data_IF_688687200882
#
_entry.id   IF_688687200882
#
_cell.length_a   1.000
_cell.length_b   1.000
_cell.length_c   1.000
_cell.angle_alpha   90.00
_cell.angle_beta   90.00
_cell.angle_gamma   90.00
#
_symmetry.space_group_name_H-M   'P 1'
#
loop_
_entity.id
_entity.type
_entity.pdbx_description
1 polymer ?
#
# COMPACT_ATOMS: atom_id res chain seq x y z
N UNK A 1 -11.30 -4.27 -20.18
CA UNK A 1 -12.73 -5.30 -20.43
C UNK A 1 -12.04 -6.09 -21.65
N UNK A 2 -10.96 -6.25 -22.27
CA UNK A 2 -10.65 -7.22 -23.29
C UNK A 2 -9.62 -7.73 -23.01
N UNK A 3 -8.84 -8.06 -21.42
CA UNK A 3 -8.21 -8.67 -20.52
C UNK A 3 -8.97 -9.99 -20.05
N UNK A 4 -10.21 -9.88 -20.12
CA UNK A 4 -11.06 -11.29 -19.28
C UNK A 4 -11.46 -11.97 -20.64
N UNK A 5 -11.58 -11.67 -21.27
CA UNK A 5 -12.06 -12.94 -22.52
C UNK A 5 -10.59 -14.20 -22.84
N UNK A 6 -9.75 -13.80 -22.18
CA UNK A 6 -8.49 -14.50 -23.09
C UNK A 6 -7.59 -15.72 -21.99
N UNK A 7 -8.77 -15.89 -20.76
CA UNK A 7 -7.81 -16.78 -19.60
C UNK A 7 -9.84 -17.71 -19.47
N UNK A 8 -10.79 -17.25 -19.72
CA UNK A 8 -11.86 -18.51 -19.62
C UNK A 8 -12.53 -19.24 -20.64
N UNK A 9 -12.57 -20.03 -20.88
CA UNK A 9 -13.05 -20.64 -22.34
C UNK A 9 -14.22 -21.44 -21.07
N UNK A 10 -15.30 -20.72 -20.79
CA UNK A 10 -16.41 -22.01 -19.97
C UNK A 10 -17.47 -20.84 -19.41
N UNK A 11 -17.65 -19.35 -18.96
CA UNK A 11 -18.39 -18.75 -18.67
C UNK A 11 -19.39 -18.11 -19.87
N UNK A 12 -20.25 -18.47 -20.61
CA UNK A 12 -20.98 -17.68 -21.42
C UNK A 12 -23.03 -18.01 -20.86
N UNK A 13 -22.94 -16.60 -20.08
CA UNK A 13 -24.32 -16.27 -20.06
C UNK A 13 -24.03 -14.89 -20.17
N UNK A 14 -24.91 -13.69 -21.13
CA UNK A 14 -24.67 -12.52 -20.30
C UNK A 14 -26.20 -12.52 -19.40
N UNK A 15 -25.66 -11.76 -18.67
CA UNK A 15 -26.68 -11.76 -17.93
C UNK A 15 -27.34 -9.92 -18.17
N UNK A 16 -28.10 -9.68 -18.93
CA UNK A 16 -29.27 -8.80 -19.45
C UNK A 16 -30.11 -8.20 -17.99
N UNK A 17 -28.96 -7.19 -17.91
CA UNK A 17 -29.40 -6.41 -16.82
C UNK A 17 -30.22 -5.47 -17.66
N UNK A 18 -31.40 -5.30 -17.69
CA UNK A 18 -32.36 -4.42 -18.48
C UNK A 18 -32.12 -2.83 -17.53
N UNK A 19 -31.79 -1.64 -18.10
CA UNK A 19 -31.79 -0.38 -17.48
C UNK A 19 -33.05 0.59 -17.57
N UNK A 20 -34.08 -0.35 -17.81
CA UNK A 20 -34.89 0.41 -17.74
C UNK A 20 -36.31 0.03 -16.22
N UNK A 21 -35.73 -0.30 -15.44
CA UNK A 21 -36.35 -0.23 -14.02
C UNK A 21 -36.23 -0.06 -13.20
N UNK A 22 -34.80 0.66 -13.14
CA UNK A 22 -34.31 1.71 -12.23
C UNK A 22 -34.97 3.59 -11.58
N UNK A 23 -35.86 3.72 -10.86
CA UNK A 23 -36.77 5.06 -10.75
C UNK A 23 -35.72 6.03 -10.88
N UNK A 24 -35.88 7.11 -11.78
CA UNK A 24 -35.25 8.34 -11.98
C UNK A 24 -34.24 8.97 -10.46
N UNK A 25 -33.14 8.96 -10.97
CA UNK A 25 -32.11 9.66 -10.23
C UNK A 25 -32.30 10.39 -8.99
N UNK A 26 -33.66 11.44 -9.16
CA UNK A 26 -34.34 12.73 -8.78
C UNK A 26 -35.07 12.31 -7.29
N UNK A 27 -35.85 10.87 -7.55
CA UNK A 27 -36.64 10.48 -6.40
C UNK A 27 -35.69 10.15 -5.34
N UNK A 28 -34.43 9.35 -5.60
CA UNK A 28 -33.49 9.08 -4.03
C UNK A 28 -32.94 10.73 -3.79
N UNK A 29 -32.75 11.39 -4.65
CA UNK A 29 -32.34 12.52 -4.16
C UNK A 29 -33.28 13.71 -3.07
N UNK A 30 -34.62 13.30 -3.35
CA UNK A 30 -35.82 13.92 -2.79
C UNK A 30 -36.10 13.14 -1.26
N UNK A 31 -35.84 11.91 -1.40
CA UNK A 31 -36.14 11.45 -0.33
C UNK A 31 -35.01 11.27 0.63
N UNK A 32 -33.63 11.24 -0.11
CA UNK A 32 -32.72 11.44 0.88
C UNK A 32 -32.74 12.33 1.70
N UNK A 33 -33.12 14.05 0.96
CA UNK A 33 -33.20 15.17 1.71
C UNK A 33 -34.25 14.88 2.28
N UNK A 34 -35.40 14.66 2.55
CA UNK A 34 -36.33 14.78 3.44
C UNK A 34 -36.00 13.50 4.86
N UNK A 35 -35.23 12.57 4.50
CA UNK A 35 -35.05 12.02 5.85
C UNK A 35 -33.60 12.71 6.32
N UNK A 36 -33.14 13.43 5.91
CA UNK A 36 -31.47 13.83 6.24
C UNK A 36 -31.94 15.01 7.48
N UNK A 37 -33.11 15.76 6.99
CA UNK A 37 -34.04 16.90 7.52
C UNK A 37 -34.55 16.79 8.67
N UNK A 38 -35.03 15.59 8.58
CA UNK A 38 -36.47 15.05 9.46
C UNK A 38 -35.49 14.87 10.90
N UNK A 39 -34.48 13.79 10.13
CA UNK A 39 -33.67 13.50 11.92
C UNK A 39 -32.63 14.11 12.35
N UNK A 40 -32.32 15.05 11.49
CA UNK A 40 -31.18 16.19 11.62
C UNK A 40 -31.76 16.81 12.90
N UNK A 41 -33.34 17.48 12.52
CA UNK A 41 -34.17 18.33 14.00
C UNK A 41 -34.38 17.34 15.03
N UNK A 42 -34.84 15.51 14.87
CA UNK A 42 -35.07 15.03 16.41
C UNK A 42 -33.84 15.09 16.83
N UNK A 43 -32.53 14.49 16.22
CA UNK A 43 -31.20 14.13 16.95
C UNK A 43 -30.93 15.79 17.52
N UNK A 44 -30.85 16.42 17.17
CA UNK A 44 -31.05 17.84 17.93
C UNK A 44 -31.89 18.42 18.78
N UNK A 45 -32.94 17.46 19.18
CA UNK A 45 -33.65 17.62 20.19
C UNK A 45 -33.36 16.70 20.95
N UNK A 46 -33.24 15.77 20.66
CA UNK A 46 -32.48 14.68 21.61
C UNK A 46 -31.46 14.60 22.79
N UNK A 47 -30.09 16.27 21.90
CA UNK A 47 -29.07 16.35 22.10
C UNK A 47 -29.55 17.65 23.45
N UNK A 48 -30.84 17.87 23.17
CA UNK A 48 -31.39 19.35 23.95
C UNK A 48 -32.08 18.31 25.24
N UNK A 49 -32.28 17.52 25.19
CA UNK A 49 -32.98 16.66 26.64
C UNK A 49 -31.76 16.51 26.86
N UNK A 50 -30.91 15.96 26.47
CA UNK A 50 -29.96 15.56 27.17
C UNK A 50 -29.20 17.01 28.05
N UNK A 51 -29.19 17.69 27.79
CA UNK A 51 -28.71 19.18 28.33
C UNK A 51 -29.49 19.74 29.24
N UNK A 52 -31.04 19.27 29.63
CA UNK A 52 -31.75 19.45 29.90
C UNK A 52 -31.19 19.16 31.47
N UNK A 53 -30.83 17.60 31.81
CA UNK A 53 -30.71 17.00 32.83
C UNK A 53 -29.19 17.76 33.51
N UNK A 54 -28.75 18.57 32.79
CA UNK A 54 -27.56 19.35 33.66
C UNK A 54 -28.39 20.60 34.76
N UNK A 55 -27.32 20.86 35.97
CA UNK A 55 -28.09 21.98 36.76
C UNK A 55 -28.00 23.58 35.79
N UNK A 56 -29.07 24.20 36.06
CA UNK A 56 -29.04 25.56 35.69
C UNK A 56 -27.59 26.21 35.32
N UNK A 57 -27.75 26.26 33.67
CA UNK A 57 -26.36 27.10 33.50
C UNK A 57 -26.93 28.13 32.27
N UNK A 58 -26.21 29.21 32.47
CA UNK A 58 -27.03 30.36 31.53
C UNK A 58 -27.26 30.10 30.81
N UNK A 59 -28.22 30.51 29.91
CA UNK A 59 -28.84 30.16 28.34
C UNK A 59 -27.95 30.65 27.29
N UNK A 60 -27.38 31.57 27.46
CA UNK A 60 -26.20 31.90 26.49
C UNK A 60 -24.85 30.41 26.41
N UNK A 61 -24.95 30.02 27.46
CA UNK A 61 -23.79 28.93 27.48
C UNK A 61 -24.35 27.62 26.08
N UNK A 62 -25.49 27.16 26.64
CA UNK A 62 -26.50 26.55 25.58
C UNK A 62 -26.20 27.07 24.28
N UNK A 63 -26.55 28.17 23.59
CA UNK A 63 -26.62 28.46 22.80
C UNK A 63 -25.15 28.39 22.14
N UNK A 64 -23.81 28.89 22.91
CA UNK A 64 -22.67 28.69 22.21
C UNK A 64 -22.22 26.85 22.29
N UNK A 65 -22.62 26.53 23.17
CA UNK A 65 -22.09 25.15 23.06
C UNK A 65 -22.81 24.37 21.29
N UNK A 66 -24.12 24.88 21.73
CA UNK A 66 -24.94 24.18 20.40
C UNK A 66 -24.12 24.97 18.95
N UNK A 67 -23.76 26.13 19.02
CA UNK A 67 -23.28 26.73 17.68
C UNK A 67 -21.74 25.78 17.25
N UNK A 68 -21.06 25.87 18.66
CA UNK A 68 -19.74 25.20 18.26
C UNK A 68 -19.78 24.02 17.23
N UNK A 69 -21.05 23.10 18.20
CA UNK A 69 -21.08 21.44 17.74
C UNK A 69 -21.68 21.68 16.54
N UNK A 70 -22.65 22.36 16.20
CA UNK A 70 -23.62 22.42 14.66
C UNK A 70 -22.39 23.09 13.71
N UNK A 71 -21.39 23.97 14.19
CA UNK A 71 -20.56 24.32 13.22
C UNK A 71 -19.33 23.30 13.05
N UNK A 72 -19.38 22.37 13.89
CA UNK A 72 -18.41 21.12 14.09
C UNK A 72 -18.77 20.43 12.75
N UNK A 73 -20.20 19.69 13.35
CA UNK A 73 -20.70 18.51 12.29
C UNK A 73 -20.75 18.89 10.88
N UNK A 74 -20.92 20.15 10.65
CA UNK A 74 -21.10 20.31 9.49
C UNK A 74 -19.93 20.77 8.67
N UNK A 75 -18.64 21.23 9.28
CA UNK A 75 -17.38 21.38 8.93
C UNK A 75 -17.05 19.86 8.70
N UNK A 76 -17.31 19.02 9.43
CA UNK A 76 -16.59 17.81 9.61
C UNK A 76 -17.49 17.21 7.86
N UNK A 77 -18.78 17.62 7.79
CA UNK A 77 -19.27 16.92 6.71
C UNK A 77 -18.71 17.36 5.74
N UNK A 78 -18.71 18.66 5.71
CA UNK A 78 -17.76 19.43 4.21
C UNK A 78 -16.48 18.54 4.12
N UNK A 79 -15.46 18.32 4.96
CA UNK A 79 -14.56 17.74 5.09
C UNK A 79 -14.80 16.37 3.95
N UNK A 80 -15.59 15.48 4.52
CA UNK A 80 -15.90 14.10 4.56
C UNK A 80 -16.17 14.19 2.78
N UNK A 81 -16.85 15.25 2.44
CA UNK A 81 -17.39 15.28 1.07
C UNK A 81 -16.58 16.06 0.31
N UNK A 82 -15.63 16.78 0.51
CA UNK A 82 -14.69 17.22 -0.42
C UNK A 82 -13.39 16.63 -0.19
N UNK A 83 -12.58 15.74 0.49
CA UNK A 83 -12.29 14.44 0.28
C UNK A 83 -11.82 13.72 -1.02
N UNK A 84 -12.97 13.45 -1.50
CA UNK A 84 -12.88 12.86 -3.01
C UNK A 84 -12.86 11.03 -2.37
N UNK A 85 -13.48 10.51 -1.60
CA UNK A 85 -13.32 9.11 -1.05
C UNK A 85 -14.07 8.29 -1.54
N UNK A 86 -14.06 7.17 -1.54
CA UNK A 86 -15.09 6.04 -1.94
C UNK A 86 -16.59 6.81 -1.39
N UNK A 87 -17.63 6.75 -2.18
CA UNK A 87 -19.05 8.00 -2.00
C UNK A 87 -19.77 6.47 -1.28
N UNK A 88 -19.62 5.63 -1.03
CA UNK A 88 -20.30 4.44 -0.10
C UNK A 88 -19.68 4.87 1.31
N UNK A 89 -18.13 5.05 1.81
CA UNK A 89 -17.43 5.19 3.28
C UNK A 89 -18.04 6.51 3.01
N UNK A 90 -18.15 7.76 2.81
CA UNK A 90 -18.09 9.03 2.66
C UNK A 90 -19.88 9.39 3.41
N UNK A 91 -20.56 8.42 2.48
CA UNK A 91 -22.19 8.41 2.89
C UNK A 91 -22.77 7.89 4.47
N UNK A 92 -21.18 6.79 4.32
CA UNK A 92 -22.08 6.00 6.16
C UNK A 92 -21.08 6.95 6.86
N UNK A 93 -20.24 7.58 6.88
CA UNK A 93 -20.14 8.55 7.99
C UNK A 93 -20.94 9.75 8.28
N UNK A 94 -21.54 10.28 7.03
CA UNK A 94 -22.42 11.23 7.22
C UNK A 94 -23.23 10.88 7.91
N UNK A 95 -24.21 8.81 7.31
CA UNK A 95 -24.82 9.03 8.53
C UNK A 95 -24.60 8.53 10.02
N UNK A 96 -23.89 8.13 10.07
CA UNK A 96 -23.10 8.01 11.78
C UNK A 96 -22.99 9.61 12.41
N UNK A 97 -22.53 10.30 11.33
CA UNK A 97 -22.44 11.86 12.44
C UNK A 97 -23.85 12.25 12.28
N UNK A 98 -24.80 12.22 11.48
CA UNK A 98 -26.30 12.18 11.31
C UNK A 98 -26.74 11.60 12.89
N UNK A 99 -26.87 10.16 12.92
CA UNK A 99 -27.44 9.71 13.74
C UNK A 99 -27.06 9.44 15.47
N UNK A 100 -25.24 9.48 15.28
CA UNK A 100 -24.55 9.43 16.36
C UNK A 100 -23.28 10.92 16.97
N UNK A 101 -23.80 12.10 16.74
CA UNK A 101 -23.38 12.81 16.16
C UNK A 101 -22.04 13.39 17.37
N UNK A 102 -22.04 13.13 18.70
CA UNK A 102 -21.17 13.22 19.77
C UNK A 102 -20.01 12.08 19.23
N UNK A 103 -20.30 10.71 19.38
CA UNK A 103 -19.99 9.78 19.13
C UNK A 103 -19.30 9.08 17.91
N UNK A 104 -20.32 9.75 16.84
CA UNK A 104 -19.66 9.66 15.47
C UNK A 104 -18.26 10.26 15.36
N UNK A 105 -18.49 11.54 15.83
CA UNK A 105 -17.42 12.78 16.08
C UNK A 105 -16.32 11.80 16.56
N UNK A 106 -16.18 11.42 17.68
CA UNK A 106 -15.11 10.93 18.41
C UNK A 106 -14.54 9.49 17.25
N UNK A 107 -15.42 8.54 16.73
CA UNK A 107 -15.05 7.28 15.97
C UNK A 107 -14.70 7.76 14.79
N UNK A 108 -14.92 9.41 14.17
CA UNK A 108 -14.70 9.70 12.57
C UNK A 108 -13.17 10.19 12.92
N UNK A 109 -12.93 10.92 14.46
CA UNK A 109 -11.30 11.35 14.45
C UNK A 109 -11.11 9.97 14.11
N UNK A 110 -10.86 8.77 14.79
CA UNK A 110 -10.01 8.02 15.18
C UNK A 110 -9.71 7.03 14.09
N UNK A 111 -10.72 6.39 13.36
CA UNK A 111 -11.30 5.42 11.94
C UNK A 111 -11.63 6.32 11.18
N UNK A 112 -12.35 7.76 10.60
CA UNK A 112 -12.88 8.31 9.56
C UNK A 112 -11.80 8.76 8.83
N UNK A 113 -10.70 9.64 9.62
CA UNK A 113 -10.15 10.75 9.08
C UNK A 113 -8.92 9.68 8.28
N UNK A 114 -8.98 10.03 6.64
CA UNK A 114 -7.88 9.29 6.25
C UNK A 114 -6.86 10.29 6.50
N UNK A 115 -5.99 9.80 7.11
CA UNK A 115 -4.59 10.51 7.47
C UNK A 115 -3.95 10.23 6.13
N UNK A 116 -4.32 10.34 5.13
CA UNK A 116 -3.72 10.25 3.72
C UNK A 116 -2.56 10.90 4.39
N UNK A 117 -1.44 9.89 3.99
CA UNK A 117 0.00 9.53 3.79
C UNK A 117 0.27 11.42 3.28
N UNK A 118 0.07 12.44 4.31
CA UNK A 118 0.22 13.77 4.08
C UNK A 118 1.44 13.29 3.55
N UNK A 119 2.38 13.34 2.28
CA UNK A 119 3.68 13.34 2.14
C UNK A 119 4.30 12.22 2.97
N UNK A 120 4.29 10.84 3.15
CA UNK A 120 4.90 10.18 3.37
C UNK A 120 6.30 10.38 3.16
N UNK A 121 6.77 10.48 1.87
CA UNK A 121 7.98 11.01 1.77
C UNK A 121 8.13 12.48 1.25
N UNK A 122 8.82 13.12 1.75
CA UNK A 122 8.53 14.61 1.33
C UNK A 122 9.35 14.99 -0.64
N UNK A 123 8.59 15.97 -0.83
CA UNK A 123 8.75 16.47 -2.16
C UNK A 123 10.36 16.57 -2.89
N UNK A 124 11.16 16.89 -1.95
CA UNK A 124 12.65 16.89 -2.35
C UNK A 124 13.45 15.68 -1.98
N UNK A 125 13.26 14.71 -1.10
CA UNK A 125 13.40 13.43 -1.54
C UNK A 125 13.10 12.12 -2.63
N UNK A 126 11.80 12.23 -3.18
CA UNK A 126 11.29 12.15 -4.21
C UNK A 126 12.07 12.78 -5.28
N UNK A 127 12.16 13.89 -5.30
CA UNK A 127 12.84 14.58 -6.78
C UNK A 127 14.33 13.84 -6.59
N UNK A 128 15.09 13.89 -5.70
CA UNK A 128 16.41 13.81 -5.32
C UNK A 128 16.67 11.79 -5.75
N UNK A 129 15.60 11.09 -5.24
CA UNK A 129 15.90 9.97 -5.78
C UNK A 129 15.39 9.98 -7.36
N UNK A 130 14.02 10.07 -7.68
CA UNK A 130 13.93 10.30 -8.93
C UNK A 130 15.07 11.17 -10.09
N UNK A 131 15.76 11.64 -9.54
CA UNK A 131 17.03 12.06 -10.24
C UNK A 131 17.88 11.48 -10.90
N UNK A 132 18.30 10.44 -9.82
CA UNK A 132 18.92 8.86 -10.06
C UNK A 132 18.52 7.97 -11.12
N UNK A 133 16.90 8.00 -11.55
CA UNK A 133 16.43 7.40 -12.35
C UNK A 133 16.10 7.86 -13.70
N UNK A 134 16.45 9.12 -14.10
CA UNK A 134 15.89 9.98 -14.91
C UNK A 134 16.96 9.75 -16.34
N UNK A 135 17.59 8.77 -16.26
CA UNK A 135 18.19 8.59 -17.60
C UNK A 135 18.04 7.48 -18.17
N UNK A 136 16.59 7.02 -18.09
CA UNK A 136 15.36 5.86 -18.59
C UNK A 136 15.00 6.77 -19.26
N UNK A 137 14.59 7.41 -19.97
CA UNK A 137 13.08 8.22 -20.70
C UNK A 137 13.80 7.51 -21.67
N UNK A 138 13.18 6.33 -22.43
CA UNK A 138 13.50 6.05 -23.48
C UNK A 138 12.05 6.26 -24.29
N UNK A 139 12.47 7.21 -25.51
CA UNK A 139 11.50 7.41 -26.52
C UNK A 139 10.28 6.49 -26.77
N UNK A 140 9.42 6.89 -26.85
CA UNK A 140 8.41 5.52 -26.78
C UNK A 140 7.57 5.46 -28.17
N UNK A 141 8.18 6.25 -28.84
CA UNK A 141 7.88 6.45 -30.09
C UNK A 141 8.74 5.94 -31.13
N UNK A 142 10.13 5.79 -30.45
CA UNK A 142 11.45 4.82 -31.54
C UNK A 142 10.90 3.70 -30.86
N UNK A 143 9.86 2.92 -30.21
CA UNK A 143 9.76 1.54 -29.91
C UNK A 143 9.53 0.66 -30.54
N UNK A 144 10.35 -0.37 -31.01
CA UNK A 144 9.56 -1.82 -32.17
C UNK A 144 8.25 -1.90 -31.57
N UNK A 145 7.31 -1.57 -31.27
CA UNK A 145 6.13 -1.75 -30.35
C UNK A 145 4.91 -1.17 -31.22
N UNK A 146 3.76 -2.08 -31.36
CA UNK A 146 2.24 -1.83 -31.62
C UNK A 146 2.07 -0.63 -31.38
N UNK A 147 0.93 0.10 -31.59
CA UNK A 147 0.57 1.44 -31.74
C UNK A 147 -0.41 1.07 -30.31
N UNK A 148 -1.04 0.26 -29.83
CA UNK A 148 -1.47 0.23 -29.01
C UNK A 148 -0.66 -0.28 -27.65
N UNK A 149 0.03 -1.17 -27.72
CA UNK A 149 1.32 -1.01 -26.50
C UNK A 149 2.16 0.50 -26.08
N UNK A 150 1.80 1.34 -27.37
CA UNK A 150 2.56 2.53 -26.74
C UNK A 150 1.76 3.38 -26.33
N UNK A 151 0.18 3.36 -26.45
CA UNK A 151 -0.40 3.57 -25.57
C UNK A 151 -0.75 3.76 -24.37
N UNK A 152 -0.78 2.13 -24.09
CA UNK A 152 -0.71 1.42 -22.76
C UNK A 152 0.61 2.25 -21.91
N UNK A 153 1.70 1.99 -22.24
CA UNK A 153 2.74 2.82 -21.67
C UNK A 153 2.87 4.23 -21.80
N UNK A 154 2.03 5.18 -22.58
CA UNK A 154 1.61 6.19 -22.37
C UNK A 154 0.75 6.55 -20.93
N UNK A 155 -0.50 5.79 -21.31
CA UNK A 155 -1.19 5.86 -20.28
C UNK A 155 -0.58 5.53 -18.38
N UNK A 156 0.26 4.89 -18.34
CA UNK A 156 0.45 4.44 -17.26
C UNK A 156 1.50 5.50 -16.97
N UNK A 157 2.15 5.47 -17.76
CA UNK A 157 3.74 7.16 -17.23
C UNK A 157 2.69 8.09 -17.19
N UNK A 158 1.27 8.33 -17.95
CA UNK A 158 0.70 9.64 -17.16
C UNK A 158 -0.10 9.11 -16.27
N UNK A 159 -0.26 8.87 -15.61
CA UNK A 159 -1.44 7.84 -14.37
C UNK A 159 -0.07 7.55 -12.94
N UNK A 160 0.82 7.33 -13.43
CA UNK A 160 1.77 6.67 -12.46
C UNK A 160 3.31 7.41 -11.95
N UNK A 161 3.61 8.60 -13.24
CA UNK A 161 4.37 8.69 -13.23
C UNK A 161 5.42 7.63 -13.29
N UNK A 162 5.52 6.47 -14.07
CA UNK A 162 6.42 5.64 -14.08
C UNK A 162 7.43 5.68 -14.97
N UNK A 163 8.68 5.83 -15.35
CA UNK A 163 9.46 5.27 -16.68
C UNK A 163 8.93 4.29 -16.89
N UNK A 164 9.35 3.87 -18.51
CA UNK A 164 9.38 2.63 -19.26
C UNK A 164 10.40 1.70 -19.21
N UNK A 165 11.32 0.76 -18.83
CA UNK A 165 12.32 0.19 -18.54
C UNK A 165 12.33 -0.87 -20.26
N UNK A 166 12.82 -0.92 -21.21
CA UNK A 166 13.35 -1.55 -21.90
C UNK A 166 14.43 -2.72 -21.98
N UNK A 167 14.63 -3.74 -22.24
CA UNK A 167 16.09 -4.70 -22.36
C UNK A 167 16.00 -5.13 -20.71
N UNK A 168 14.93 -5.96 -20.46
CA UNK A 168 14.69 -6.58 -19.01
C UNK A 168 14.72 -7.92 -19.42
N UNK A 169 15.19 -9.29 -18.49
CA UNK A 169 14.86 -10.41 -18.78
C UNK A 169 14.14 -10.59 -17.81
N UNK A 170 12.86 -11.46 -18.04
CA UNK A 170 12.09 -11.39 -16.68
C UNK A 170 11.73 -13.14 -16.64
N UNK A 171 11.84 -13.71 -15.75
CA UNK A 171 11.42 -15.01 -15.23
C UNK A 171 10.41 -14.74 -14.35
N UNK A 172 9.18 -15.27 -14.69
CA UNK A 172 8.05 -15.52 -13.96
C UNK A 172 7.56 -16.98 -13.13
N UNK A 173 7.76 -17.11 -12.11
CA UNK A 173 7.32 -17.91 -10.64
C UNK A 173 5.90 -18.22 -10.24
N UNK A 174 5.38 -19.60 -10.96
CA UNK A 174 4.01 -19.52 -10.19
C UNK A 174 3.95 -21.16 -9.07
N UNK A 175 4.89 -21.29 -8.70
CA UNK A 175 5.86 -21.87 -7.50
C UNK A 175 6.38 -21.49 -6.64
N UNK A 176 5.81 -21.93 -5.57
CA UNK A 176 7.26 -20.98 -4.02
C UNK A 176 8.10 -22.21 -4.17
N UNK A 177 8.27 -23.26 -4.38
CA UNK A 177 9.57 -24.09 -4.14
C UNK A 177 10.45 -23.31 -5.27
N UNK A 178 10.10 -23.71 -6.65
CA UNK A 178 10.42 -22.86 -7.63
C UNK A 178 11.47 -21.54 -7.21
N UNK A 179 10.71 -20.61 -7.02
CA UNK A 179 11.05 -19.25 -6.90
C UNK A 179 11.89 -18.73 -5.61
N UNK A 180 11.74 -20.05 -4.63
CA UNK A 180 12.89 -19.29 -3.22
C UNK A 180 14.31 -20.60 -3.62
N UNK A 181 13.86 -21.49 -4.03
CA UNK A 181 15.00 -21.93 -4.70
C UNK A 181 15.83 -21.30 -5.52
N UNK A 182 15.68 -20.25 -6.60
CA UNK A 182 16.64 -19.28 -7.26
C UNK A 182 16.47 -17.81 -6.34
N UNK A 183 15.81 -18.08 -4.99
CA UNK A 183 16.13 -16.79 -4.37
C UNK A 183 17.48 -17.04 -3.46
N UNK A 184 16.96 -17.95 -2.98
CA UNK A 184 18.24 -18.07 -2.02
C UNK A 184 19.50 -18.16 -2.77
N UNK A 185 19.75 -19.09 -4.58
CA UNK A 185 20.64 -18.49 -5.11
C UNK A 185 20.96 -17.59 -5.23
N UNK A 186 20.61 -16.79 -5.97
CA UNK A 186 20.92 -14.77 -6.06
C UNK A 186 21.26 -14.15 -4.75
N UNK A 187 20.73 -14.46 -3.45
CA UNK A 187 21.28 -14.03 -2.02
C UNK A 187 22.38 -14.57 -2.11
N UNK A 188 22.62 -15.73 -2.13
CA UNK A 188 24.63 -15.76 -2.36
C UNK A 188 25.58 -15.61 -2.82
N UNK A 189 25.13 -15.09 -4.08
CA UNK A 189 26.10 -14.64 -5.30
C UNK A 189 26.23 -13.14 -5.15
N UNK A 190 25.41 -12.00 -3.88
CA UNK A 190 25.19 -10.45 -3.75
C UNK A 190 26.62 -10.21 -3.46
N UNK A 191 27.67 -9.32 -3.96
CA UNK A 191 28.78 -8.65 -3.90
C UNK A 191 28.87 -7.82 -3.22
N UNK A 192 27.79 -6.85 -2.82
CA UNK A 192 27.81 -5.41 -2.60
C UNK A 192 26.78 -5.01 -1.32
N UNK A 193 25.33 -5.39 -2.22
CA UNK A 193 24.13 -4.81 -0.83
C UNK A 193 23.05 -5.77 -1.62
N UNK A 194 22.13 -5.84 -0.43
CA UNK A 194 21.08 -7.03 -0.68
C UNK A 194 20.13 -5.65 0.26
N UNK A 195 18.87 -5.39 -0.43
CA UNK A 195 17.61 -4.51 0.08
C UNK A 195 16.66 -5.52 -0.23
N UNK A 196 15.57 -5.55 1.18
CA UNK A 196 14.60 -6.70 1.26
C UNK A 196 13.47 -6.11 1.96
N UNK A 197 12.32 -5.88 1.22
CA UNK A 197 11.41 -5.49 1.70
C UNK A 197 10.05 -6.39 1.43
N UNK A 198 8.81 -7.23 2.43
CA UNK A 198 8.34 -7.77 2.59
C UNK A 198 7.19 -7.79 3.65
N UNK A 199 6.12 -7.66 3.10
CA UNK A 199 4.63 -7.73 4.03
C UNK A 199 4.39 -8.70 5.26
N UNK A 200 5.33 -10.08 5.06
CA UNK A 200 5.23 -10.97 5.45
C UNK A 200 6.46 -11.74 5.86
N UNK A 201 7.65 -12.12 6.54
CA UNK A 201 8.85 -12.75 6.90
C UNK A 201 8.51 -13.20 8.00
N UNK A 202 8.28 -14.80 7.87
CA UNK A 202 7.78 -15.74 9.05
C UNK A 202 9.05 -16.59 9.76
N UNK A 203 9.03 -16.67 11.10
CA UNK A 203 9.91 -17.54 11.66
C UNK A 203 9.71 -18.69 11.52
N UNK A 204 9.14 -19.51 10.66
CA UNK A 204 9.53 -20.78 10.05
C UNK A 204 10.60 -21.18 9.31
N UNK A 205 10.33 -22.64 8.40
CA UNK A 205 11.21 -22.94 8.24
C UNK A 205 12.34 -22.21 7.06
N UNK A 206 11.11 -21.77 6.25
CA UNK A 206 11.43 -20.84 4.94
C UNK A 206 12.32 -19.61 5.58
N UNK A 207 11.53 -19.03 6.24
CA UNK A 207 12.57 -17.91 6.76
C UNK A 207 13.55 -18.28 7.81
N UNK A 208 13.61 -19.35 8.22
CA UNK A 208 15.04 -19.22 8.49
C UNK A 208 16.43 -19.68 7.72
N UNK A 209 15.88 -20.68 6.92
CA UNK A 209 16.66 -20.52 5.49
C UNK A 209 17.29 -19.14 5.04
N UNK A 210 16.36 -18.60 4.69
CA UNK A 210 16.53 -16.97 3.94
C UNK A 210 17.38 -16.47 5.04
N UNK A 211 16.70 -16.33 6.47
CA UNK A 211 18.00 -15.99 7.69
C UNK A 211 19.10 -16.11 7.66
N UNK A 212 19.71 -17.77 7.29
CA UNK A 212 20.56 -18.12 7.67
C UNK A 212 21.61 -17.74 5.89
N UNK A 213 21.08 -17.74 5.11
CA UNK A 213 21.92 -17.04 3.57
C UNK A 213 22.25 -15.53 4.30
N UNK A 214 21.10 -14.76 4.82
CA UNK A 214 21.51 -13.04 4.61
C UNK A 214 22.70 -13.18 6.30
N UNK A 215 22.75 -14.17 7.38
CA UNK A 215 23.39 -14.04 7.95
C UNK A 215 24.75 -14.25 7.24
N UNK A 216 25.14 -15.18 6.59
CA UNK A 216 26.31 -15.51 6.12
C UNK A 216 26.56 -14.63 4.88
N UNK A 217 26.21 -13.85 4.16
CA UNK A 217 26.43 -12.70 3.41
C UNK A 217 26.97 -11.31 4.32
N UNK A 218 26.16 -11.26 5.46
CA UNK A 218 26.60 -10.27 6.51
C UNK A 218 28.32 -10.36 6.99
N UNK A 219 28.12 -11.77 7.00
CA UNK A 219 29.68 -12.19 7.27
C UNK A 219 30.59 -11.64 6.62
N UNK A 220 30.31 -11.76 5.30
CA UNK A 220 31.80 -11.59 4.14
C UNK A 220 31.11 -10.30 3.96
N UNK A 221 30.80 -9.18 4.79
CA UNK A 221 30.47 -7.60 4.64
C UNK A 221 29.33 -7.16 4.09
N UNK A 222 28.68 -7.70 3.19
CA UNK A 222 27.67 -7.60 2.53
C UNK A 222 26.60 -6.54 2.77
N UNK A 223 26.49 -5.38 2.65
CA UNK A 223 25.61 -4.34 3.45
C UNK A 223 23.75 -5.00 3.00
N UNK A 224 23.43 -5.51 3.99
CA UNK A 224 21.89 -5.54 4.18
C UNK A 224 21.03 -4.91 4.74
N UNK A 225 19.60 -4.58 4.42
CA UNK A 225 18.15 -3.56 4.58
C UNK A 225 17.72 -4.17 4.57
N UNK A 226 16.37 -4.21 5.36
CA UNK A 226 15.42 -5.60 5.63
C UNK A 226 14.25 -4.33 6.06
N UNK A 227 12.90 -3.80 5.12
CA UNK A 227 12.08 -3.34 5.59
C UNK A 227 10.84 -4.58 5.45
N UNK A 228 10.29 -4.72 7.01
CA UNK A 228 9.56 -5.35 7.50
C UNK A 228 7.60 -5.43 7.70
N UNK A 229 7.03 -5.53 7.54
CA UNK A 229 5.14 -4.48 7.59
C UNK A 229 4.99 -4.98 9.41
N UNK A 230 4.88 -4.19 10.00
CA UNK A 230 4.85 -4.36 11.21
C UNK A 230 3.83 -5.64 11.64
N UNK A 231 2.37 -5.13 11.53
CA UNK A 231 1.06 -6.02 11.10
C UNK A 231 1.40 -7.32 10.49
N UNK A 232 1.92 -7.60 9.53
CA UNK A 232 2.07 -8.69 8.74
C UNK A 232 3.15 -9.74 9.42
N UNK A 233 4.00 -9.09 10.46
CA UNK A 233 4.71 -10.01 11.04
C UNK A 233 4.59 -10.00 12.75
N UNK A 234 3.07 -9.61 13.18
CA UNK A 234 2.85 -9.76 14.66
C UNK A 234 3.42 -11.42 14.60
N UNK A 235 3.07 -12.12 14.68
CA UNK A 235 3.36 -13.58 14.93
C UNK A 235 4.74 -13.83 15.22
N UNK A 236 5.75 -13.29 14.22
CA UNK A 236 7.20 -13.64 14.48
C UNK A 236 7.77 -13.26 15.66
N UNK A 237 8.85 -13.51 16.27
CA UNK A 237 9.24 -13.17 17.62
C UNK A 237 10.26 -12.08 17.28
N UNK A 238 10.38 -11.55 18.59
CA UNK A 238 11.28 -9.98 18.29
C UNK A 238 12.41 -10.85 17.86
N UNK A 239 12.98 -11.88 18.80
CA UNK A 239 14.29 -12.34 18.74
C UNK A 239 14.63 -12.72 17.17
N UNK A 240 13.87 -13.36 16.16
CA UNK A 240 13.74 -13.31 14.78
C UNK A 240 14.87 -12.28 14.14
N UNK A 241 13.99 -11.42 14.62
CA UNK A 241 14.40 -9.84 13.55
C UNK A 241 16.24 -9.37 14.47
N UNK A 242 15.78 -9.99 15.79
CA UNK A 242 17.34 -9.08 17.06
C UNK A 242 18.33 -9.99 16.32
N UNK A 243 18.32 -10.94 16.14
CA UNK A 243 19.72 -12.19 15.54
C UNK A 243 19.93 -11.32 14.08
N UNK A 244 19.34 -10.73 13.36
CA UNK A 244 20.07 -10.33 12.39
C UNK A 244 20.56 -9.07 12.42
N UNK A 245 19.61 -8.06 13.39
CA UNK A 245 20.58 -6.95 13.70
C UNK A 245 21.69 -7.05 14.42
N UNK A 246 21.74 -8.01 15.38
CA UNK A 246 23.04 -8.56 15.59
C UNK A 246 24.31 -8.51 15.17
N UNK A 247 23.66 -9.19 13.91
CA UNK A 247 24.68 -9.67 12.57
C UNK A 247 24.99 -8.08 12.34
N UNK A 248 24.78 -7.18 12.29
CA UNK A 248 25.10 -5.88 11.59
C UNK A 248 23.92 -5.80 10.42
N UNK A 249 22.84 -6.64 10.31
CA UNK A 249 22.13 -5.94 9.36
C UNK A 249 20.99 -5.63 9.72
N UNK A 250 20.60 -4.47 8.89
CA UNK A 250 20.11 -2.97 8.92
C UNK A 250 18.33 -3.78 8.64
N UNK A 251 17.77 -4.19 9.92
CA UNK A 251 16.14 -4.77 10.09
C UNK A 251 15.19 -3.25 11.04
N UNK A 252 14.20 -2.75 10.00
CA UNK A 252 13.21 -1.64 10.40
C UNK A 252 11.70 -2.85 10.42
N UNK A 253 10.94 -2.74 11.28
CA UNK A 253 9.63 -2.55 10.95
C UNK A 253 9.11 -1.13 10.14
N UNK A 254 8.51 -1.38 9.02
CA UNK A 254 7.36 -0.61 8.17
C UNK A 254 5.96 -0.28 8.94
N UNK A 255 5.99 1.03 9.34
CA UNK A 255 5.16 2.01 10.30
C UNK A 255 4.70 1.31 11.73
N UNK A 256 5.55 1.16 12.13
CA UNK A 256 5.44 0.18 13.46
C UNK A 256 4.54 0.79 14.40
N UNK A 257 3.40 -0.27 15.04
CA UNK A 257 2.49 0.31 15.41
C UNK A 257 2.57 0.97 17.49
N UNK A 258 2.31 2.20 17.38
CA UNK A 258 2.79 1.99 19.07
C UNK A 258 1.55 3.17 19.53
N UNK A 259 0.81 2.13 20.72
CA UNK A 259 -0.10 2.79 21.55
C UNK A 259 0.01 4.41 21.83
N UNK A 260 -0.86 5.09 21.97
CA UNK A 260 -2.66 5.13 20.96
C UNK A 260 -2.91 5.65 19.86
N UNK A 261 -1.65 5.41 18.84
CA UNK A 261 -2.02 5.55 17.37
C UNK A 261 -2.26 4.46 17.01
N UNK A 262 -2.90 3.40 17.36
CA UNK A 262 -2.99 1.66 17.26
C UNK A 262 -4.31 2.17 15.97
N UNK A 263 -5.32 2.73 16.55
CA UNK A 263 -6.38 2.30 15.36
C UNK A 263 -6.25 3.23 14.12
N UNK A 264 -5.20 4.83 14.07
CA UNK A 264 -5.42 5.44 12.82
C UNK A 264 -4.61 4.42 11.36
N UNK A 265 -3.33 4.12 11.70
CA UNK A 265 -2.25 3.46 10.83
C UNK A 265 -2.90 1.84 10.41
N UNK A 266 -3.43 1.38 11.31
CA UNK A 266 -3.91 -0.21 11.15
C UNK A 266 -4.15 -0.82 9.70
N UNK A 267 -4.69 0.59 8.75
CA UNK A 267 -5.31 0.13 7.50
C UNK A 267 -4.02 0.04 6.19
N UNK A 268 -2.57 1.17 6.88
CA UNK A 268 -1.89 1.45 6.41
C UNK A 268 -0.71 0.44 6.05
N UNK A 269 -0.89 -0.46 5.28
CA UNK A 269 -0.40 -1.72 5.16
C UNK A 269 1.05 -1.67 3.84
N UNK A 270 2.80 -1.43 4.06
CA UNK A 270 3.21 -2.11 2.92
C UNK A 270 3.15 -3.57 2.54
N UNK A 271 2.44 -3.56 1.74
CA UNK A 271 2.17 -5.18 0.83
C UNK A 271 2.79 -5.42 -0.11
N UNK A 272 3.76 -4.95 -0.37
CA UNK A 272 4.87 -5.18 -1.07
C UNK A 272 5.87 -5.64 -0.83
N UNK A 273 6.26 -6.84 -2.13
CA UNK A 273 7.32 -7.69 -1.60
C UNK A 273 7.98 -7.83 -3.18
N UNK A 274 9.46 -6.99 -2.67
CA UNK A 274 10.61 -6.51 -3.05
C UNK A 274 11.64 -7.14 -3.01
N UNK A 275 12.94 -7.36 -3.28
CA UNK A 275 13.62 -7.81 -3.53
C UNK A 275 14.57 -7.39 -4.50
N UNK A 276 15.86 -6.37 -3.91
CA UNK A 276 17.17 -5.89 -4.88
C UNK A 276 17.99 -6.40 -4.18
N UNK A 277 19.20 -7.06 -5.41
CA UNK A 277 20.41 -7.83 -5.09
C UNK A 277 21.49 -6.72 -6.19
N UNK A 278 22.54 -5.86 -5.49
CA UNK A 278 23.73 -5.15 -6.34
C UNK A 278 23.29 -4.56 -7.22
N UNK A 279 21.57 -3.91 -7.15
CA UNK A 279 21.39 -2.97 -8.46
C UNK A 279 20.69 -3.80 -10.02
N UNK A 280 21.21 -5.37 -9.82
CA UNK A 280 21.77 -6.14 -11.08
C UNK A 280 19.96 -7.12 -11.15
N UNK A 281 19.84 -7.52 -9.99
CA UNK A 281 18.47 -8.91 -9.91
C UNK A 281 17.47 -8.53 -8.85
N UNK A 282 16.32 -8.15 -9.25
CA UNK A 282 15.21 -7.63 -8.74
C UNK A 282 14.06 -8.60 -8.48
N UNK A 283 13.17 -8.50 -7.51
CA UNK A 283 12.40 -10.00 -7.18
C UNK A 283 10.79 -8.98 -6.82
N UNK A 284 9.98 -9.16 -7.88
CA UNK A 284 8.51 -8.37 -6.46
C UNK A 284 7.89 -9.68 -7.66
N UNK A 285 6.09 -9.49 -6.60
CA UNK A 285 5.16 -10.05 -6.65
C UNK A 285 4.25 -10.59 -5.52
N UNK A 286 3.80 -11.43 -5.35
CA UNK A 286 2.70 -11.71 -4.55
C UNK A 286 3.48 -12.79 -2.94
N UNK A 287 4.08 -13.19 -4.04
CA UNK A 287 4.83 -14.71 -2.80
C UNK A 287 5.35 -14.18 -1.37
N UNK A 288 5.01 -14.18 -0.45
CA UNK A 288 5.88 -13.62 1.06
C UNK A 288 7.16 -14.70 1.76
N UNK A 289 7.92 -14.58 2.57
CA UNK A 289 8.66 -15.41 3.14
C UNK A 289 7.74 -15.95 3.98
N UNK A 290 7.09 -17.83 3.66
CA UNK A 290 6.79 -18.56 4.93
C UNK A 290 6.15 -19.38 3.92
N UNK A 291 6.38 -20.57 5.43
CA UNK A 291 6.33 -21.84 4.37
C UNK A 291 5.26 -22.38 3.73
N UNK A 292 4.17 -21.45 3.47
CA UNK A 292 2.85 -21.52 2.87
C UNK A 292 3.06 -21.51 1.46
N UNK A 293 3.56 -20.78 1.06
CA UNK A 293 3.87 -20.82 -0.53
C UNK A 293 5.19 -21.38 -0.75
N UNK A 294 5.54 -22.76 -0.01
CA UNK A 294 7.03 -23.95 -0.64
C UNK A 294 5.77 -25.62 0.17
N UNK A 295 5.28 -25.11 1.19
CA UNK A 295 4.49 -26.38 1.56
C UNK A 295 2.92 -26.58 1.36
N UNK A 296 2.65 -24.99 1.16
CA UNK A 296 0.75 -25.07 0.91
C UNK A 296 0.48 -24.98 2.32
N UNK A 297 -1.14 -25.57 2.71
CA UNK A 297 -1.36 -25.18 3.96
C UNK A 297 -2.76 -26.34 3.73
N UNK A 298 -3.20 -26.71 5.00
CA UNK A 298 -3.85 -27.66 5.46
C UNK A 298 -5.07 -27.70 4.48
N UNK A 299 -5.31 -26.84 3.75
CA UNK A 299 -6.68 -26.36 2.82
C UNK A 299 -5.91 -26.99 0.98
N UNK A 300 -4.74 -27.27 0.98
CA UNK A 300 -4.00 -27.25 -0.46
C UNK A 300 -2.68 -26.39 -0.61
N UNK A 301 -2.51 -26.49 -2.05
CA UNK A 301 -1.11 -25.26 -2.36
C UNK A 301 -1.65 -24.30 -2.29
N UNK A 302 -0.92 -23.24 -2.45
CA UNK A 302 -0.84 -21.41 -2.15
C UNK A 302 -0.24 -21.05 -3.22
N UNK A 303 -1.19 -20.88 -4.18
CA UNK A 303 -0.67 -20.45 -5.05
C UNK A 303 -0.65 -18.50 -5.39
N UNK A 304 0.66 -18.24 -6.31
CA UNK A 304 0.67 -17.05 -6.23
C UNK A 304 1.53 -17.06 -7.45
N UNK A 305 1.98 -15.34 -7.88
CA UNK A 305 3.09 -14.95 -8.87
C UNK A 305 3.85 -14.59 -8.18
N UNK A 306 5.11 -14.57 -8.99
CA UNK A 306 6.38 -13.89 -8.51
C UNK A 306 7.56 -13.97 -9.96
N UNK A 307 7.83 -12.59 -9.71
CA UNK A 307 8.72 -12.28 -10.98
C UNK A 307 10.39 -11.72 -10.61
N UNK A 308 11.19 -12.55 -11.37
CA UNK A 308 12.68 -12.52 -11.44
C UNK A 308 13.05 -12.11 -12.38
N UNK A 309 13.62 -10.07 -12.16
CA UNK A 309 14.39 -9.68 -13.15
C UNK A 309 15.32 -9.17 -13.73
N UNK A 310 16.45 -8.92 -14.35
CA UNK A 310 17.55 -8.77 -14.82
C UNK A 310 17.40 -7.77 -15.42
N UNK A 311 18.43 -6.68 -15.28
CA UNK A 311 18.24 -5.32 -16.36
C UNK A 311 17.86 -4.40 -15.43
N UNK A 312 17.73 -3.38 -16.47
CA UNK A 312 17.26 -1.57 -16.14
C UNK A 312 15.87 -1.82 -15.36
N UNK A 313 15.01 -3.07 -15.60
CA UNK A 313 13.69 -2.47 -14.57
C UNK A 313 14.18 -2.20 -13.34
N UNK A 314 15.03 -3.47 -12.75
CA UNK A 314 15.62 -3.78 -11.18
C UNK A 314 15.66 -1.95 -10.31
N UNK A 315 16.11 -1.17 -11.40
CA UNK A 315 16.14 0.56 -10.76
C UNK A 315 14.77 1.24 -10.51
N UNK A 316 13.84 0.73 -11.13
CA UNK A 316 12.35 0.98 -10.54
C UNK A 316 12.03 0.35 -9.35
N UNK A 317 12.44 -0.89 -8.88
CA UNK A 317 12.73 -1.82 -8.10
C UNK A 317 13.30 -1.52 -6.32
N UNK A 318 14.45 -0.90 -6.87
CA UNK A 318 15.66 0.08 -5.82
C UNK A 318 14.95 1.08 -5.36
N UNK A 319 14.42 2.27 -6.67
CA UNK A 319 13.88 3.42 -6.28
C UNK A 319 12.23 3.23 -5.06
N UNK A 320 11.76 2.02 -5.38
CA UNK A 320 10.51 1.81 -4.89
C UNK A 320 11.08 1.50 -3.21
N UNK A 321 11.86 0.53 -2.82
CA UNK A 321 12.54 0.47 -2.05
C UNK A 321 12.82 1.56 -0.66
N UNK A 322 14.27 2.87 -1.90
CA UNK A 322 14.74 3.76 -1.39
C UNK A 322 13.66 4.51 -0.89
N UNK A 323 12.48 4.76 -1.65
CA UNK A 323 11.24 5.74 -0.34
C UNK A 323 10.91 5.22 0.41
N UNK A 324 10.68 3.78 0.50
CA UNK A 324 10.19 3.58 1.64
C UNK A 324 11.17 3.63 2.71
N UNK A 325 12.42 2.81 2.41
CA UNK A 325 13.71 3.22 3.02
C UNK A 325 13.44 4.33 4.06
N UNK A 326 13.51 5.39 2.95
CA UNK A 326 13.88 6.76 3.42
C UNK A 326 12.72 7.44 4.53
N UNK A 327 11.30 6.73 4.17
CA UNK A 327 10.59 7.03 4.81
C UNK A 327 10.38 6.95 6.62
N UNK A 328 10.59 4.98 7.02
CA UNK A 328 11.03 4.87 8.32
C UNK A 328 12.24 5.83 8.97
N UNK A 329 13.67 5.23 7.74
CA UNK A 329 14.60 5.63 8.57
C UNK A 329 15.17 7.26 8.54
N UNK A 330 14.63 7.88 7.45
CA UNK A 330 14.82 8.86 7.32
C UNK A 330 16.67 9.27 6.23
N UNK A 331 17.23 8.09 6.18
CA UNK A 331 18.52 7.88 5.68
C UNK A 331 17.94 7.83 4.01
N UNK A 332 18.38 8.41 3.41
CA UNK A 332 18.00 8.68 1.36
C UNK A 332 19.43 8.04 1.00
N UNK A 333 18.75 6.40 0.21
CA UNK A 333 19.70 5.98 -0.42
C UNK A 333 19.84 6.28 -1.89
N UNK A 334 20.19 7.25 -1.66
CA UNK A 334 20.48 8.00 -3.48
C UNK A 334 22.15 8.09 -3.84
N UNK A 335 23.06 6.93 -3.24
CA UNK A 335 24.77 7.04 -3.63
C UNK A 335 24.14 6.23 -5.26
N UNK A 336 25.14 6.20 -6.34
CA UNK A 336 25.35 6.02 -7.14
C UNK A 336 25.45 4.83 -7.51
N UNK A 337 26.19 3.99 -6.37
CA UNK A 337 26.65 2.26 -6.43
C UNK A 337 24.57 1.51 -5.70
N UNK A 338 24.00 1.94 -5.83
CA UNK A 338 22.58 1.52 -5.58
C UNK A 338 21.80 1.56 -6.71
N UNK A 339 22.29 2.53 -7.86
CA UNK A 339 21.84 2.66 -9.04
C UNK A 339 22.99 2.03 -10.17
N UNK A 340 23.75 1.20 -10.42
CA UNK A 340 24.67 0.81 -11.15
C UNK A 340 24.20 1.00 -12.78
N UNK A 341 24.67 1.51 -13.56
CA UNK A 341 24.64 1.23 -14.79
C UNK A 341 24.24 -0.84 -14.91
N UNK A 342 23.29 -0.42 -15.50
CA UNK A 342 22.99 -2.17 -16.18
C UNK A 342 22.78 -1.96 -17.28
N UNK A 343 23.79 -3.34 -17.72
CA UNK A 343 23.81 -3.75 -19.49
C UNK A 343 22.27 -4.36 -19.83
N UNK A 344 21.70 -3.63 -21.03
CA UNK A 344 20.79 -4.11 -21.71
C UNK A 344 21.02 -5.85 -21.78
N UNK A 345 19.80 -6.47 -21.05
CA UNK A 345 19.94 -8.08 -21.26
C UNK A 345 18.84 -8.45 -22.39
N UNK A 346 18.21 -7.92 -22.95
CA UNK A 346 16.82 -8.17 -23.54
C UNK A 346 16.95 -7.82 -24.90
N UNK A 347 17.33 -8.90 -25.51
CA UNK A 347 16.78 -9.27 -26.91
C UNK A 347 15.52 -10.49 -26.37
N UNK A 348 14.47 -10.03 -26.11
CA UNK A 348 13.25 -11.09 -26.01
C UNK A 348 12.01 -10.37 -26.26
#
# INVERSE_FOLDING_TARGET
>A
IYIYERFLPNFTRPIHISYSSLPPHDFFKKQLSYLLFSDFFSNLAFGMLTLALLPPIDDWVYIVVYTIYAITILGTIVIIITENRNPVKSLAWVLVLAFLPIVGLVFYIFFGQNFKAKRMVSRRIKRKLRKRDYHSIVNIDSLPLSEESKQEIRLCHSLCSVPYYSGSHVKIFTSGEDKFKHYLQDLEIAQEYIHIQYYIFEDDKLGNRVKEVLLRCARRGIQIRILYDDVGCWSVKKRFFKEMQDAGIAVRPFLEITFPQLASRINYRNHRKITVIDGKIGYIGGMNIADRYVEGTKWGTWRDTHLRIEGPAVRGLQLLFAVDWSYECKEVLSDSRFFPPVADKGKS
#
